data_IF_837918831272
#
_entry.id   IF_837918831272
#
_cell.length_a   1.000
_cell.length_b   1.000
_cell.length_c   1.000
_cell.angle_alpha   90.00
_cell.angle_beta   90.00
_cell.angle_gamma   90.00
#
_symmetry.space_group_name_H-M   'P 1'
#
loop_
_entity.id
_entity.type
_entity.pdbx_description
1 polymer ?
#
# COMPACT_ATOMS: atom_id res chain seq x y z
N UNK A 1 -22.49 10.81 11.99
CA UNK A 1 -22.64 11.07 10.59
C UNK A 1 -21.77 9.55 10.31
N UNK A 2 -21.55 9.34 8.92
CA UNK A 2 -20.62 7.81 8.89
C UNK A 2 -19.70 8.83 7.49
N UNK A 3 -18.73 8.64 7.79
CA UNK A 3 -17.18 9.12 6.81
C UNK A 3 -16.21 8.44 6.13
N UNK A 4 -16.05 8.44 5.23
CA UNK A 4 -14.99 7.75 4.70
C UNK A 4 -14.94 7.37 3.04
N UNK A 5 -13.59 6.76 2.38
CA UNK A 5 -13.33 6.26 1.05
C UNK A 5 -15.14 5.97 -0.26
N UNK A 6 -15.09 6.71 -0.92
CA UNK A 6 -16.02 6.32 -2.35
C UNK A 6 -16.14 4.46 -2.16
N UNK A 7 -17.28 4.12 -2.15
CA UNK A 7 -17.40 3.00 -2.51
C UNK A 7 -17.07 2.02 -1.34
N UNK A 8 -17.09 1.94 -0.08
CA UNK A 8 -16.77 1.34 1.28
C UNK A 8 -18.01 0.63 1.84
N UNK A 9 -19.27 1.68 1.12
CA UNK A 9 -20.51 0.23 1.63
C UNK A 9 -21.28 1.61 2.78
N UNK A 10 -21.07 2.56 2.69
CA UNK A 10 -21.29 3.93 3.97
C UNK A 10 -23.09 3.86 3.71
N UNK A 11 -23.99 4.00 2.34
CA UNK A 11 -25.19 4.23 2.36
C UNK A 11 -25.75 2.42 2.34
N UNK A 12 -25.04 1.22 1.98
CA UNK A 12 -25.47 0.00 1.98
C UNK A 12 -25.28 -0.03 3.36
N UNK A 13 -25.05 0.20 4.68
CA UNK A 13 -24.49 0.10 5.89
C UNK A 13 -25.77 0.78 6.42
N UNK A 14 -26.42 2.11 6.05
CA UNK A 14 -27.51 2.47 6.70
C UNK A 14 -28.89 1.93 6.37
N UNK A 15 -28.99 1.26 4.94
CA UNK A 15 -29.74 0.75 4.63
C UNK A 15 -30.10 -1.18 5.00
N UNK A 16 -28.87 -1.64 5.28
CA UNK A 16 -29.15 -2.44 6.23
C UNK A 16 -29.52 -2.52 7.65
N UNK A 17 -29.20 -1.23 8.57
CA UNK A 17 -29.50 -1.21 9.34
C UNK A 17 -30.94 -0.67 9.70
N UNK A 18 -31.34 0.04 8.94
CA UNK A 18 -32.70 0.17 8.93
C UNK A 18 -33.53 -1.13 8.39
N UNK A 19 -33.27 -1.96 7.44
CA UNK A 19 -33.71 -3.21 7.39
C UNK A 19 -33.82 -4.26 8.87
N UNK A 20 -32.66 -4.18 9.91
CA UNK A 20 -32.46 -5.18 10.39
C UNK A 20 -33.22 -4.56 12.03
N UNK A 21 -33.18 -3.48 11.96
CA UNK A 21 -34.37 -2.73 12.87
C UNK A 21 -35.69 -2.47 12.39
N UNK A 22 -36.41 -2.66 11.47
CA UNK A 22 -37.72 -2.80 10.97
C UNK A 22 -38.26 -1.35 11.21
N UNK A 23 -36.84 -0.19 10.95
CA UNK A 23 -37.25 1.06 10.74
C UNK A 23 -37.84 1.32 9.08
N UNK A 24 -38.33 2.43 8.99
CA UNK A 24 -38.71 3.17 7.35
C UNK A 24 -37.25 3.54 7.34
N UNK A 25 -36.68 3.22 6.02
CA UNK A 25 -35.81 4.73 5.72
C UNK A 25 -36.41 5.40 5.13
N UNK A 26 -36.16 7.02 4.98
CA UNK A 26 -36.33 7.76 3.95
C UNK A 26 -34.99 8.53 3.47
N UNK A 27 -34.56 8.69 2.40
CA UNK A 27 -33.47 9.30 1.83
C UNK A 27 -34.06 10.79 1.25
N UNK A 28 -33.15 11.63 1.44
CA UNK A 28 -33.21 13.15 0.76
C UNK A 28 -33.09 13.35 -0.45
N UNK A 29 -34.31 13.21 -0.80
CA UNK A 29 -33.52 13.28 -3.04
C UNK A 29 -32.31 14.38 -3.36
N UNK A 30 -31.85 14.19 -3.90
CA UNK A 30 -30.64 15.02 -4.99
C UNK A 30 -31.80 15.39 -5.68
N UNK A 31 -32.57 14.91 -6.48
CA UNK A 31 -33.02 15.36 -7.87
C UNK A 31 -34.57 15.69 -7.27
N UNK A 32 -34.63 16.93 -8.11
CA UNK A 32 -36.64 17.65 -8.14
C UNK A 32 -37.29 16.88 -8.58
N UNK A 33 -38.54 16.90 -8.70
CA UNK A 33 -39.24 16.38 -9.57
C UNK A 33 -39.33 16.41 -11.21
N UNK A 34 -38.39 17.55 -11.24
CA UNK A 34 -38.40 17.88 -13.25
C UNK A 34 -36.94 16.83 -13.46
N UNK A 35 -36.58 16.50 -12.35
CA UNK A 35 -35.17 15.66 -13.02
C UNK A 35 -34.26 16.54 -12.64
N UNK A 36 -33.88 17.84 -12.41
CA UNK A 36 -32.77 18.59 -11.96
C UNK A 36 -32.09 18.53 -10.49
N UNK A 37 -30.95 18.62 -10.73
CA UNK A 37 -30.09 18.61 -9.52
C UNK A 37 -30.81 19.32 -8.38
N UNK A 38 -31.07 19.16 -7.28
CA UNK A 38 -31.62 20.27 -5.97
C UNK A 38 -30.10 20.93 -5.75
N UNK A 39 -29.70 22.15 -5.31
CA UNK A 39 -28.85 22.33 -4.51
C UNK A 39 -29.11 22.30 -3.02
N UNK A 40 -27.74 22.75 -2.31
CA UNK A 40 -27.20 22.30 -1.18
C UNK A 40 -28.26 22.85 -0.43
N UNK A 41 -28.63 24.38 -0.42
CA UNK A 41 -29.95 24.73 0.56
C UNK A 41 -31.14 24.13 0.34
N UNK A 42 -31.57 24.11 -0.65
CA UNK A 42 -33.28 22.72 -0.94
C UNK A 42 -32.98 21.63 0.14
N UNK A 43 -31.47 20.64 -0.49
CA UNK A 43 -31.04 19.91 -0.06
C UNK A 43 -31.74 19.67 1.87
N UNK A 44 -30.97 20.80 2.30
CA UNK A 44 -31.21 21.03 3.99
C UNK A 44 -32.70 21.54 4.22
N UNK A 45 -32.98 22.06 3.81
CA UNK A 45 -34.34 22.81 3.77
C UNK A 45 -35.93 21.15 4.03
N UNK A 46 -35.44 20.58 2.69
CA UNK A 46 -35.71 19.04 2.92
C UNK A 46 -35.85 18.32 4.13
N UNK A 47 -34.45 18.32 4.43
CA UNK A 47 -34.06 17.58 5.29
C UNK A 47 -34.82 17.96 6.62
N UNK A 48 -34.85 19.22 7.15
CA UNK A 48 -35.62 20.00 8.18
C UNK A 48 -36.90 19.58 8.17
N UNK A 49 -37.58 19.26 6.75
CA UNK A 49 -39.10 19.25 6.48
C UNK A 49 -39.55 17.63 6.86
N UNK A 50 -38.70 17.00 6.50
CA UNK A 50 -38.58 15.47 6.68
C UNK A 50 -38.82 15.28 8.29
N UNK A 51 -37.64 15.74 8.93
CA UNK A 51 -37.90 15.83 10.13
C UNK A 51 -38.48 16.23 10.87
N UNK A 52 -39.47 17.37 10.61
CA UNK A 52 -41.01 17.56 11.67
C UNK A 52 -41.69 16.82 10.88
N UNK A 53 -42.01 16.08 9.41
CA UNK A 53 -43.14 15.41 9.32
C UNK A 53 -43.13 13.80 9.94
N UNK A 54 -41.47 13.40 9.94
CA UNK A 54 -41.30 12.37 10.50
C UNK A 54 -40.74 11.65 12.30
N UNK A 55 -41.18 13.18 12.73
CA UNK A 55 -40.90 13.42 14.39
C UNK A 55 -41.90 12.04 14.98
N UNK A 56 -43.12 11.91 14.96
CA UNK A 56 -43.77 10.45 15.24
C UNK A 56 -43.75 9.08 14.73
N UNK A 57 -43.50 9.47 14.11
CA UNK A 57 -43.07 7.95 13.33
C UNK A 57 -41.73 7.41 13.53
N UNK A 58 -41.97 5.73 13.16
CA UNK A 58 -40.53 4.17 13.26
C UNK A 58 -39.64 4.90 12.00
N UNK A 59 -38.58 6.04 12.15
CA UNK A 59 -38.16 6.46 10.87
C UNK A 59 -36.47 6.82 10.89
N UNK A 60 -35.92 6.81 9.96
CA UNK A 60 -34.83 6.62 10.25
C UNK A 60 -34.32 8.07 9.09
N UNK A 61 -33.65 8.69 8.91
CA UNK A 61 -33.24 9.48 7.59
C UNK A 61 -32.23 9.32 6.90
N UNK A 62 -32.30 9.57 5.45
CA UNK A 62 -30.51 9.16 5.33
C UNK A 62 -30.45 10.66 4.47
N UNK A 63 -29.32 11.35 4.68
CA UNK A 63 -28.80 12.11 3.79
C UNK A 63 -27.61 11.89 3.06
N UNK A 64 -27.55 11.49 2.01
CA UNK A 64 -25.74 11.18 1.44
C UNK A 64 -25.06 12.17 0.21
N UNK A 65 -24.65 11.97 0.16
CA UNK A 65 -23.59 13.13 -0.23
C UNK A 65 -23.47 14.10 0.00
N UNK A 66 -22.96 14.68 1.65
CA UNK A 66 -23.32 15.96 2.62
C UNK A 66 -21.87 17.10 1.92
N UNK A 67 -20.64 16.02 0.81
CA UNK A 67 -19.76 16.90 0.88
C UNK A 67 -20.44 18.29 -0.55
N UNK A 68 -21.37 17.92 -1.01
CA UNK A 68 -21.54 19.06 -1.78
C UNK A 68 -22.56 20.42 -0.73
N UNK A 69 -22.51 20.33 0.24
CA UNK A 69 -23.52 21.10 1.23
C UNK A 69 -22.41 21.43 1.87
N UNK A 70 -21.56 21.07 2.38
CA UNK A 70 -19.83 21.57 3.28
C UNK A 70 -18.84 22.23 2.69
N UNK A 71 -18.74 21.81 1.45
CA UNK A 71 -17.29 22.27 0.61
C UNK A 71 -18.00 22.68 -0.90
N UNK A 72 -19.24 23.16 -0.50
CA UNK A 72 -19.84 23.94 -2.04
C UNK A 72 -18.37 25.28 -2.77
N UNK A 73 -18.14 25.74 -1.96
CA UNK A 73 -17.20 27.00 -1.63
C UNK A 73 -15.75 26.88 -2.53
N UNK A 74 -15.34 27.74 -2.95
CA UNK A 74 -14.25 27.51 -4.15
C UNK A 74 -12.86 28.31 -2.14
N UNK A 75 -12.91 27.35 -1.50
CA UNK A 75 -11.41 27.80 -0.34
C UNK A 75 -10.53 28.84 -0.84
N UNK A 76 -10.05 28.84 -2.43
CA UNK A 76 -9.14 29.41 -2.88
C UNK A 76 -9.50 30.74 -3.04
N UNK A 77 -10.48 31.52 -3.22
CA UNK A 77 -11.34 32.51 -3.66
C UNK A 77 -11.86 33.12 -2.11
N UNK A 78 -12.01 32.35 -1.47
CA UNK A 78 -12.54 33.37 -0.37
C UNK A 78 -14.24 32.88 -0.16
N UNK A 79 -15.25 32.05 -0.59
CA UNK A 79 -16.26 32.10 -0.66
C UNK A 79 -16.53 31.13 0.08
N UNK A 80 -17.66 31.26 0.73
CA UNK A 80 -18.03 30.80 1.82
C UNK A 80 -19.23 29.79 1.32
N UNK A 81 -18.93 28.42 2.00
CA UNK A 81 -19.77 27.20 1.58
C UNK A 81 -21.58 27.19 2.19
N UNK A 82 -21.90 26.48 1.75
CA UNK A 82 -24.02 27.04 1.59
C UNK A 82 -23.85 26.73 3.56
N UNK A 83 -23.14 25.39 3.62
CA UNK A 83 -22.88 25.56 5.38
C UNK A 83 -22.91 26.90 6.26
N UNK A 84 -21.52 27.16 5.97
CA UNK A 84 -21.29 28.41 6.44
C UNK A 84 -21.98 29.53 6.29
N UNK A 85 -22.41 29.74 4.85
CA UNK A 85 -23.60 31.23 4.90
C UNK A 85 -24.75 30.93 5.60
N UNK A 86 -25.08 29.51 6.44
CA UNK A 86 -26.70 29.73 7.29
C UNK A 86 -25.83 28.71 8.38
N UNK A 87 -24.84 28.77 8.88
CA UNK A 87 -24.33 28.14 10.05
C UNK A 87 -25.57 28.29 11.13
N UNK A 88 -25.66 28.99 11.40
CA UNK A 88 -26.63 29.10 12.26
C UNK A 88 -28.04 28.44 12.55
N UNK A 89 -28.06 28.31 11.30
CA UNK A 89 -29.55 27.49 10.91
C UNK A 89 -29.27 26.11 11.31
N UNK A 90 -28.00 25.80 10.36
CA UNK A 90 -27.53 24.62 10.35
C UNK A 90 -27.17 23.57 11.59
N UNK A 91 -26.51 24.57 12.87
CA UNK A 91 -26.18 24.41 13.73
C UNK A 91 -27.77 23.62 14.33
N UNK A 92 -28.63 24.50 14.72
CA UNK A 92 -29.73 24.40 15.04
C UNK A 92 -30.61 23.17 14.71
N UNK A 93 -30.17 23.05 13.38
CA UNK A 93 -30.83 21.79 12.54
C UNK A 93 -30.22 20.15 13.37
N UNK A 94 -28.98 20.08 13.37
CA UNK A 94 -28.43 18.97 13.89
C UNK A 94 -28.51 18.95 15.09
N UNK A 95 -28.53 19.97 15.71
CA UNK A 95 -29.09 20.28 17.39
C UNK A 95 -29.81 19.57 17.77
N UNK A 96 -31.67 20.24 17.34
CA UNK A 96 -32.44 19.96 17.15
C UNK A 96 -32.97 18.29 16.27
N UNK A 97 -32.45 17.46 16.32
CA UNK A 97 -32.81 16.40 15.41
C UNK A 97 -33.62 15.60 16.09
N UNK A 98 -34.72 15.65 15.67
CA UNK A 98 -35.87 14.74 16.24
C UNK A 98 -35.76 13.13 15.60
N UNK A 99 -35.63 12.76 14.83
CA UNK A 99 -35.14 11.78 13.95
C UNK A 99 -34.44 11.10 13.89
N UNK A 100 -34.03 9.96 13.88
CA UNK A 100 -32.51 9.30 13.62
C UNK A 100 -32.02 9.48 11.76
N UNK A 101 -31.25 10.79 11.84
CA UNK A 101 -30.59 10.88 10.68
C UNK A 101 -29.35 10.65 10.47
N UNK A 102 -28.55 9.93 9.43
CA UNK A 102 -27.59 9.62 8.65
C UNK A 102 -26.91 10.74 7.69
N UNK A 103 -25.40 11.22 8.26
CA UNK A 103 -25.27 11.96 7.17
C UNK A 103 -23.85 11.10 6.99
N UNK A 104 -23.89 11.54 5.38
CA UNK A 104 -22.76 10.59 4.75
C UNK A 104 -22.29 11.42 3.97
N UNK A 105 -20.80 11.58 4.20
CA UNK A 105 -19.75 12.28 3.79
C UNK A 105 -18.57 11.40 3.17
N UNK A 106 -18.14 11.88 2.11
CA UNK A 106 -16.87 10.86 1.85
C UNK A 106 -15.59 11.99 2.15
N UNK A 107 -15.32 12.45 2.67
CA UNK A 107 -14.40 13.46 3.00
C UNK A 107 -14.67 14.19 4.91
N UNK A 108 -14.03 13.95 5.63
CA UNK A 108 -14.38 15.36 6.77
C UNK A 108 -13.12 16.70 6.49
N UNK A 109 -11.73 16.64 5.98
CA UNK A 109 -11.20 17.55 6.00
C UNK A 109 -11.42 19.03 5.30
N UNK A 110 -12.48 18.73 4.52
CA UNK A 110 -13.05 20.37 4.11
C UNK A 110 -14.55 20.67 4.94
N UNK A 111 -15.05 19.70 6.03
CA UNK A 111 -15.82 19.91 6.50
C UNK A 111 -15.24 20.79 7.88
N UNK A 112 -15.94 22.24 8.36
CA UNK A 112 -15.83 22.97 9.68
C UNK A 112 -15.76 22.19 10.63
N UNK A 113 -14.89 22.03 11.53
CA UNK A 113 -14.95 20.85 12.50
C UNK A 113 -15.76 21.57 13.96
N UNK A 114 -16.64 22.65 13.73
CA UNK A 114 -17.91 23.25 14.64
C UNK A 114 -19.26 22.73 14.38
N UNK A 115 -19.04 21.76 12.72
CA UNK A 115 -20.06 20.83 12.48
C UNK A 115 -20.27 19.83 13.06
N UNK A 116 -18.96 19.20 13.06
CA UNK A 116 -18.33 18.19 13.23
C UNK A 116 -18.77 17.49 14.49
N UNK A 117 -18.47 18.49 15.40
CA UNK A 117 -19.01 18.73 16.89
C UNK A 117 -20.15 18.42 17.54
N UNK A 118 -21.16 18.79 16.41
CA UNK A 118 -22.68 18.57 16.52
C UNK A 118 -23.09 17.48 16.41
N UNK A 119 -22.66 16.29 15.96
CA UNK A 119 -23.19 15.11 15.68
C UNK A 119 -22.81 13.92 16.76
N UNK A 120 -23.96 13.78 17.17
CA UNK A 120 -23.48 12.75 18.66
C UNK A 120 -22.79 11.31 18.05
N UNK A 121 -22.63 11.19 16.85
CA UNK A 121 -21.67 9.72 16.75
C UNK A 121 -21.30 10.11 15.38
N UNK A 122 -19.93 10.38 15.18
CA UNK A 122 -18.47 10.09 14.01
C UNK A 122 -18.03 8.82 13.82
N UNK A 123 -18.65 8.36 12.51
CA UNK A 123 -17.66 7.26 12.43
C UNK A 123 -16.63 7.17 11.23
N UNK A 124 -16.08 6.54 11.43
CA UNK A 124 -15.27 6.67 10.27
C UNK A 124 -14.99 4.50 9.31
N UNK A 125 -15.56 5.17 8.22
CA UNK A 125 -15.48 3.47 7.38
C UNK A 125 -14.34 3.58 6.60
N UNK A 126 -13.28 3.12 7.21
CA UNK A 126 -11.97 2.82 7.00
C UNK A 126 -12.30 1.50 5.08
N UNK A 127 -11.39 2.16 3.99
CA UNK A 127 -11.31 0.58 3.26
C UNK A 127 -11.06 -0.11 3.45
N UNK A 128 -11.91 -1.43 3.21
CA UNK A 128 -11.63 -3.16 3.71
C UNK A 128 -10.17 -3.86 3.67
N UNK A 129 -9.78 -4.31 4.66
CA UNK A 129 -8.79 -4.97 4.65
C UNK A 129 -8.48 -6.42 4.17
N UNK A 130 -7.12 -6.73 4.25
CA UNK A 130 -6.97 -7.66 3.06
C UNK A 130 -7.94 -8.93 2.95
N UNK A 131 -7.79 -9.52 5.01
CA UNK A 131 -9.08 -10.29 4.73
C UNK A 131 -10.40 -10.44 4.58
N UNK A 132 -11.12 -9.19 4.63
CA UNK A 132 -12.15 -8.60 4.04
C UNK A 132 -12.26 -8.63 3.37
N UNK A 133 -11.32 -7.84 2.33
CA UNK A 133 -11.29 -8.16 0.48
C UNK A 133 -11.38 -9.62 0.20
N UNK A 134 -10.57 -10.65 0.42
CA UNK A 134 -10.49 -11.92 0.08
C UNK A 134 -11.94 -12.42 0.75
N UNK A 135 -12.69 -11.78 1.85
CA UNK A 135 -14.40 -12.61 2.00
C UNK A 135 -15.01 -11.91 1.36
N UNK A 136 -15.04 -10.77 0.95
CA UNK A 136 -15.98 -9.81 0.18
C UNK A 136 -16.04 -10.51 -1.77
N UNK A 137 -14.46 -10.99 -1.68
CA UNK A 137 -14.59 -11.94 -3.34
C UNK A 137 -15.02 -13.20 -3.54
N UNK A 138 -14.30 -13.73 -2.61
CA UNK A 138 -15.35 -15.05 -2.82
C UNK A 138 -16.90 -14.91 -2.24
N UNK A 139 -17.09 -14.50 -1.51
CA UNK A 139 -18.69 -13.94 -1.47
C UNK A 139 -19.58 -13.78 -2.62
N UNK A 140 -18.94 -12.35 -3.02
CA UNK A 140 -19.52 -12.28 -4.65
C UNK A 140 -18.85 -13.11 -5.83
N UNK A 141 -17.80 -13.86 -5.72
CA UNK A 141 -17.49 -14.30 -6.97
C UNK A 141 -18.26 -15.31 -7.29
N UNK A 142 -18.79 -16.05 -6.13
CA UNK A 142 -19.99 -17.98 -5.90
C UNK A 142 -19.14 -18.90 -6.49
N UNK A 143 -17.69 -19.08 -6.35
CA UNK A 143 -17.30 -19.88 -7.10
C UNK A 143 -16.50 -19.55 -8.37
N UNK A 144 -16.48 -18.65 -9.14
CA UNK A 144 -16.08 -17.96 -10.44
C UNK A 144 -14.24 -17.89 -10.19
N UNK A 145 -13.89 -17.84 -8.93
CA UNK A 145 -12.75 -17.49 -8.46
C UNK A 145 -12.04 -18.43 -7.80
N UNK A 146 -10.66 -19.08 -7.96
CA UNK A 146 -10.10 -19.99 -7.43
C UNK A 146 -9.35 -19.38 -5.85
N UNK A 147 -8.76 -19.92 -4.81
CA UNK A 147 -8.21 -19.31 -3.73
C UNK A 147 -6.88 -18.41 -3.97
N UNK A 148 -5.85 -18.85 -5.08
CA UNK A 148 -5.03 -18.01 -5.62
C UNK A 148 -5.29 -16.96 -5.95
N UNK A 149 -6.33 -16.53 -6.85
CA UNK A 149 -6.50 -15.11 -8.09
C UNK A 149 -7.14 -14.47 -6.57
N UNK A 150 -7.77 -14.92 -5.68
CA UNK A 150 -8.85 -14.22 -4.63
C UNK A 150 -7.54 -13.69 -3.66
N UNK A 151 -6.64 -14.55 -2.99
CA UNK A 151 -5.42 -13.66 -2.36
C UNK A 151 -4.71 -12.86 -3.30
N UNK A 152 -4.72 -12.63 -4.87
CA UNK A 152 -4.04 -12.32 -5.42
C UNK A 152 -4.94 -10.36 -6.06
N UNK A 153 -5.97 -10.54 -5.60
CA UNK A 153 -7.00 -9.29 -5.99
C UNK A 153 -7.40 -9.24 -4.42
N UNK A 154 -7.06 -9.96 -3.42
CA UNK A 154 -7.19 -8.92 -2.32
C UNK A 154 -5.97 -8.05 -1.55
N UNK A 155 -4.53 -8.39 -2.01
CA UNK A 155 -3.78 -7.63 -1.88
C UNK A 155 -3.82 -5.95 -2.66
N UNK A 156 -4.30 -5.81 -3.57
CA UNK A 156 -4.69 -4.67 -4.13
C UNK A 156 -5.58 -3.86 -3.11
N UNK A 157 -5.06 -2.85 -2.68
CA UNK A 157 -5.80 -1.92 -1.33
C UNK A 157 -7.14 -0.93 -2.19
N UNK A 158 -6.98 -0.94 -3.18
CA UNK A 158 -7.73 0.35 -4.16
C UNK A 158 -9.01 -0.72 -4.34
N UNK A 159 -9.09 -1.79 -4.48
CA UNK A 159 -10.33 -2.52 -4.36
C UNK A 159 -11.29 -1.94 -3.38
N UNK A 160 -12.19 -1.74 -3.80
CA UNK A 160 -13.19 -1.53 -3.10
C UNK A 160 -15.07 -2.49 -2.99
N UNK A 161 -15.75 -2.24 -2.31
CA UNK A 161 -17.08 -3.08 -1.93
C UNK A 161 -18.03 -2.89 -3.66
N UNK A 162 -18.32 -1.89 -3.73
CA UNK A 162 -18.63 -1.24 -5.21
C UNK A 162 -17.97 -1.70 -5.97
N UNK A 163 -16.72 -1.56 -6.44
CA UNK A 163 -16.12 -1.88 -7.73
C UNK A 163 -16.33 -3.46 -6.96
N UNK A 164 -16.22 -4.36 -6.34
CA UNK A 164 -15.90 -6.20 -6.26
C UNK A 164 -18.10 -5.90 -7.13
N UNK A 165 -18.85 -5.85 -6.16
CA UNK A 165 -20.34 -5.50 -6.60
C UNK A 165 -20.79 -5.55 -7.80
N UNK A 166 -20.35 -4.06 -8.84
CA UNK A 166 -20.35 -3.65 -9.73
C UNK A 166 -19.43 -5.14 -10.77
N UNK A 167 -18.30 -5.17 -11.03
CA UNK A 167 -17.33 -6.18 -11.79
C UNK A 167 -18.31 -7.51 -11.66
N UNK A 168 -18.66 -7.82 -10.59
CA UNK A 168 -18.95 -9.13 -10.63
C UNK A 168 -20.44 -9.48 -11.08
N UNK A 169 -21.57 -8.16 -10.82
CA UNK A 169 -22.67 -8.26 -11.60
C UNK A 169 -22.78 -8.14 -13.13
N UNK A 170 -21.55 -7.21 -13.54
CA UNK A 170 -21.63 -7.33 -14.72
C UNK A 170 -20.83 -8.66 -15.57
N UNK A 171 -19.81 -9.46 -14.56
CA UNK A 171 -19.61 -10.99 -15.12
C UNK A 171 -20.34 -11.59 -15.35
N UNK A 172 -21.63 -11.80 -14.46
CA UNK A 172 -23.03 -12.92 -14.25
C UNK A 172 -24.09 -12.14 -15.30
N UNK A 173 -23.81 -11.34 -15.97
CA UNK A 173 -24.67 -10.86 -17.01
C UNK A 173 -24.36 -11.25 -18.33
N UNK A 174 -22.41 -11.24 -18.15
CA UNK A 174 -21.93 -11.41 -19.53
C UNK A 174 -21.78 -13.02 -19.97
N UNK A 175 -22.39 -13.84 -18.65
CA UNK A 175 -22.48 -15.07 -18.64
C UNK A 175 -21.35 -15.90 -19.10
N UNK A 176 -20.05 -15.51 -18.33
CA UNK A 176 -18.67 -15.72 -18.92
C UNK A 176 -18.15 -17.13 -18.25
N UNK A 177 -17.86 -18.18 -19.04
CA UNK A 177 -17.66 -19.42 -18.14
C UNK A 177 -16.49 -19.17 -17.40
N UNK A 178 -16.85 -20.40 -16.47
CA UNK A 178 -15.85 -20.36 -15.51
C UNK A 178 -14.48 -19.95 -15.55
N UNK A 179 -14.27 -20.79 -16.64
CA UNK A 179 -12.62 -20.88 -16.72
C UNK A 179 -11.85 -19.69 -17.45
N UNK A 180 -12.77 -19.00 -18.03
CA UNK A 180 -12.71 -17.40 -18.11
C UNK A 180 -12.92 -16.26 -17.11
N UNK A 181 -13.68 -16.53 -16.22
CA UNK A 181 -14.45 -15.41 -15.35
C UNK A 181 -13.28 -14.44 -14.30
N UNK A 182 -11.62 -15.14 -14.56
CA UNK A 182 -10.78 -14.34 -13.76
C UNK A 182 -10.24 -13.68 -14.92
N UNK A 183 -9.50 -13.58 -15.76
CA UNK A 183 -9.41 -12.72 -16.76
C UNK A 183 -10.21 -11.65 -16.90
N UNK A 184 -11.53 -11.80 -17.20
CA UNK A 184 -12.50 -10.96 -17.57
C UNK A 184 -12.86 -10.06 -16.43
N UNK A 185 -13.13 -10.67 -14.80
CA UNK A 185 -13.33 -9.89 -13.71
C UNK A 185 -11.84 -9.03 -13.57
N UNK A 186 -10.99 -9.19 -13.43
CA UNK A 186 -9.27 -8.67 -13.97
C UNK A 186 -9.36 -7.61 -14.27
N UNK A 187 -9.99 -7.67 -15.91
CA UNK A 187 -10.33 -6.71 -16.75
C UNK A 187 -10.96 -5.74 -16.35
N UNK A 188 -12.36 -5.95 -15.88
CA UNK A 188 -13.34 -5.03 -15.52
C UNK A 188 -12.53 -4.07 -14.30
N UNK A 189 -12.03 -4.53 -13.08
CA UNK A 189 -11.32 -3.87 -12.57
C UNK A 189 -10.92 -3.21 -12.66
N UNK A 190 -9.43 -3.76 -13.17
CA UNK A 190 -8.48 -2.57 -13.68
C UNK A 190 -8.79 -1.77 -14.64
N UNK A 191 -9.65 -1.80 -15.56
CA UNK A 191 -10.79 -0.80 -16.09
C UNK A 191 -10.98 0.12 -15.36
N UNK A 192 -11.86 -0.02 -14.27
CA UNK A 192 -12.72 0.72 -12.95
C UNK A 192 -11.05 1.40 -12.29
N UNK A 193 -10.34 0.62 -11.88
CA UNK A 193 -9.27 1.39 -11.09
C UNK A 193 -8.19 2.45 -12.30
N UNK A 194 -8.35 1.95 -13.40
CA UNK A 194 -7.63 2.66 -14.12
C UNK A 194 -7.59 4.30 -14.61
N UNK A 195 -9.27 3.99 -14.43
CA UNK A 195 -10.09 5.45 -14.40
C UNK A 195 -10.23 6.13 -13.22
N UNK A 196 -10.08 5.74 -12.36
CA UNK A 196 -9.83 6.25 -11.13
C UNK A 196 -8.33 6.83 -10.68
N UNK A 197 -7.13 6.55 -11.72
CA UNK A 197 -5.86 6.74 -11.67
C UNK A 197 -5.36 5.97 -10.30
N UNK A 198 -5.77 5.23 -10.04
CA UNK A 198 -5.32 4.24 -8.93
C UNK A 198 -4.49 2.71 -9.31
N UNK A 199 -3.70 2.25 -8.18
CA UNK A 199 -3.07 0.89 -8.90
C UNK A 199 -4.10 0.35 -9.52
N UNK A 200 -3.20 -0.34 -10.34
CA UNK A 200 -3.59 -1.68 -11.40
C UNK A 200 -3.59 -3.27 -10.81
N UNK A 201 -4.12 -4.18 -10.59
CA UNK A 201 -4.01 -5.48 -10.28
C UNK A 201 -2.83 -6.31 -11.24
N UNK A 202 -2.54 -5.91 -12.62
CA UNK A 202 -1.52 -6.10 -13.15
C UNK A 202 -0.14 -5.94 -12.81
N UNK A 203 0.05 -4.92 -12.16
CA UNK A 203 1.49 -4.29 -11.54
C UNK A 203 1.85 -4.93 -10.13
N UNK A 204 0.55 -5.38 -9.46
CA UNK A 204 0.86 -6.82 -8.53
C UNK A 204 1.52 -7.46 -9.18
N UNK A 205 3.12 -7.38 -9.77
CA UNK A 205 3.78 -8.51 -10.07
C UNK A 205 4.16 -9.31 -9.24
N UNK A 206 3.61 -10.24 -9.37
CA UNK A 206 3.98 -11.59 -8.11
C UNK A 206 5.25 -12.45 -9.46
N UNK A 207 6.39 -11.18 -9.21
CA UNK A 207 7.01 -11.75 -10.20
C UNK A 207 7.61 -13.37 -9.49
N UNK A 208 8.39 -14.05 -10.81
CA UNK A 208 9.04 -15.48 -9.92
C UNK A 208 10.03 -15.42 -8.87
N UNK A 209 10.39 -14.42 -8.71
CA UNK A 209 11.78 -13.48 -7.36
C UNK A 209 11.13 -14.66 -6.36
N UNK A 210 10.34 -14.70 -5.86
CA UNK A 210 9.87 -15.63 -4.81
C UNK A 210 10.53 -16.84 -4.95
N UNK A 211 10.52 -17.80 -5.96
CA UNK A 211 10.70 -19.02 -5.96
C UNK A 211 12.49 -19.21 -5.63
N UNK A 212 13.47 -18.58 -6.11
CA UNK A 212 14.89 -18.43 -5.91
C UNK A 212 15.34 -18.09 -4.90
N UNK A 213 14.38 -16.69 -4.11
CA UNK A 213 14.97 -16.31 -2.74
C UNK A 213 15.08 -17.45 -1.93
N UNK A 214 16.71 -17.63 -1.50
CA UNK A 214 16.91 -18.29 -0.08
C UNK A 214 17.86 -17.79 0.66
N UNK A 215 17.83 -17.82 1.80
CA UNK A 215 18.82 -17.39 2.96
C UNK A 215 19.95 -17.75 2.54
N UNK A 216 20.21 -18.49 2.30
CA UNK A 216 21.89 -19.30 2.69
C UNK A 216 22.50 -18.45 1.10
N UNK A 217 21.65 -18.36 0.56
CA UNK A 217 22.21 -17.29 -0.94
C UNK A 217 22.56 -16.08 -0.37
N UNK A 218 22.11 -15.20 0.72
CA UNK A 218 22.37 -13.98 0.80
C UNK A 218 23.83 -13.87 2.01
N UNK A 219 24.27 -13.00 1.55
CA UNK A 219 25.60 -12.72 2.32
C UNK A 219 25.34 -11.76 3.57
N UNK A 220 24.69 -12.24 4.43
CA UNK A 220 24.38 -11.83 5.04
C UNK A 220 25.13 -11.05 7.20
N UNK A 221 25.00 -10.57 8.02
CA UNK A 221 25.91 -10.68 8.96
C UNK A 221 25.31 -10.74 10.28
N UNK A 222 24.45 -11.71 9.81
CA UNK A 222 23.72 -12.10 10.75
C UNK A 222 22.84 -13.68 10.51
N UNK A 223 22.15 -14.27 11.57
CA UNK A 223 21.34 -15.55 11.38
C UNK A 223 19.79 -15.42 10.99
N UNK A 224 19.43 -15.42 9.17
CA UNK A 224 18.28 -14.59 8.77
C UNK A 224 17.08 -16.00 9.64
N UNK A 225 17.20 -17.00 9.86
CA UNK A 225 16.44 -17.98 9.92
C UNK A 225 15.91 -17.82 11.52
N UNK A 226 17.31 -17.58 11.85
CA UNK A 226 16.88 -17.50 13.67
C UNK A 226 16.08 -16.31 13.93
N UNK A 227 16.55 -15.13 13.47
CA UNK A 227 15.75 -14.06 13.43
C UNK A 227 13.80 -13.94 12.86
N UNK A 228 14.16 -14.81 11.57
CA UNK A 228 12.30 -15.29 10.98
C UNK A 228 12.02 -15.69 12.76
N UNK A 229 12.03 -17.10 13.05
CA UNK A 229 11.29 -17.68 13.55
C UNK A 229 11.40 -16.90 15.32
N UNK A 230 12.22 -15.88 15.49
CA UNK A 230 12.17 -14.79 16.70
C UNK A 230 10.57 -14.59 16.78
N UNK A 231 10.66 -13.45 15.20
CA UNK A 231 9.72 -12.94 15.00
C UNK A 231 8.22 -13.19 14.91
N UNK A 232 8.28 -14.81 14.25
CA UNK A 232 7.37 -15.53 13.99
C UNK A 232 6.82 -15.89 15.77
N UNK A 233 7.35 -15.42 16.30
CA UNK A 233 6.93 -16.27 17.59
C UNK A 233 6.72 -15.32 18.46
N UNK A 234 7.30 -13.78 18.69
CA UNK A 234 6.55 -12.65 19.34
C UNK A 234 5.88 -11.81 18.50
N UNK A 235 5.92 -11.54 17.45
CA UNK A 235 4.67 -11.08 16.38
C UNK A 235 5.28 -9.53 16.19
N UNK A 236 6.49 -9.27 16.69
CA UNK A 236 7.30 -8.06 16.70
C UNK A 236 8.61 -7.82 16.43
N UNK A 237 9.29 -6.86 15.89
CA UNK A 237 10.81 -6.99 15.42
C UNK A 237 10.86 -5.90 14.71
N UNK A 238 12.16 -4.58 15.01
CA UNK A 238 12.24 -3.42 14.15
C UNK A 238 13.59 -4.05 13.48
N UNK A 239 13.61 -3.76 12.20
CA UNK A 239 14.82 -4.38 11.41
C UNK A 239 15.52 -3.68 10.93
N UNK A 240 16.57 -2.85 11.06
CA UNK A 240 17.46 -1.91 9.66
C UNK A 240 18.32 -2.95 8.77
N UNK A 241 17.84 -3.32 7.26
CA UNK A 241 18.70 -3.65 6.40
C UNK A 241 19.64 -2.75 5.54
N UNK A 242 21.09 -2.68 5.46
CA UNK A 242 21.86 -1.95 4.80
C UNK A 242 22.53 -2.82 3.91
N UNK A 243 23.03 -2.08 2.88
CA UNK A 243 24.03 -2.73 1.54
C UNK A 243 23.96 -2.53 0.60
N UNK A 244 24.80 -2.44 -0.16
CA UNK A 244 25.10 -2.36 -1.60
C UNK A 244 23.54 -2.40 -2.18
N UNK A 245 23.18 -1.81 -3.12
CA UNK A 245 21.64 -2.27 -3.88
C UNK A 245 21.85 -3.79 -4.68
N UNK A 246 20.75 -4.45 -4.93
CA UNK A 246 20.67 -5.79 -5.47
C UNK A 246 21.08 -6.98 -4.39
N UNK A 247 21.59 -6.72 -3.07
CA UNK A 247 21.82 -7.51 -2.43
C UNK A 247 20.52 -8.23 -2.03
N UNK A 248 19.24 -7.80 -2.11
CA UNK A 248 18.10 -8.93 -1.47
C UNK A 248 17.74 -8.54 -0.21
N UNK A 249 17.72 -6.72 -0.63
CA UNK A 249 17.27 -6.46 1.41
C UNK A 249 15.56 -6.70 0.79
N UNK A 250 14.75 -5.73 -0.16
CA UNK A 250 13.73 -5.83 -0.09
C UNK A 250 12.79 -7.30 -0.26
N UNK A 251 14.04 -8.11 -0.62
CA UNK A 251 13.29 -9.62 -1.08
C UNK A 251 13.10 -10.52 0.38
N UNK A 252 14.37 -9.98 1.13
CA UNK A 252 14.06 -10.52 2.83
C UNK A 252 12.96 -10.02 3.32
N UNK A 253 12.34 -8.92 3.50
CA UNK A 253 10.71 -8.24 3.86
C UNK A 253 10.06 -9.40 3.29
N UNK A 254 9.93 -9.45 2.03
CA UNK A 254 9.05 -10.17 1.79
C UNK A 254 8.85 -11.66 2.06
N UNK A 255 10.10 -12.21 2.13
CA UNK A 255 10.40 -13.49 2.46
C UNK A 255 9.92 -13.64 4.09
N UNK A 256 10.59 -12.90 5.09
CA UNK A 256 10.18 -12.85 6.01
C UNK A 256 8.89 -12.88 6.21
N UNK A 257 7.98 -11.86 5.92
CA UNK A 257 6.48 -12.09 5.55
C UNK A 257 6.22 -13.09 5.15
N UNK A 258 6.44 -13.79 4.63
CA UNK A 258 5.68 -14.92 4.23
C UNK A 258 5.91 -16.23 5.16
N UNK A 259 7.42 -16.27 5.74
CA UNK A 259 7.70 -16.94 6.57
C UNK A 259 7.02 -17.02 8.12
N UNK A 260 6.22 -15.61 8.28
CA UNK A 260 5.76 -15.33 9.28
C UNK A 260 4.10 -15.15 8.90
N UNK A 261 3.86 -15.87 8.15
CA UNK A 261 2.31 -15.93 7.81
C UNK A 261 1.52 -14.62 7.67
N UNK A 262 2.32 -13.59 7.38
CA UNK A 262 1.88 -12.15 7.48
C UNK A 262 1.47 -11.75 6.23
N UNK A 263 0.71 -10.73 5.88
CA UNK A 263 0.54 -9.69 4.35
C UNK A 263 2.02 -8.82 4.83
N UNK A 264 2.39 -8.63 3.37
CA UNK A 264 3.63 -7.75 3.36
C UNK A 264 3.18 -6.08 2.85
N UNK A 265 3.54 -5.01 3.68
CA UNK A 265 3.28 -4.04 3.54
C UNK A 265 4.61 -3.21 2.84
N UNK A 266 4.86 -3.14 1.34
CA UNK A 266 5.88 -2.42 1.01
C UNK A 266 5.38 -1.13 0.79
N UNK A 267 6.20 -0.04 1.46
CA UNK A 267 6.47 1.28 0.79
C UNK A 267 7.64 2.10 0.26
N UNK A 268 7.71 2.40 -0.43
CA UNK A 268 8.81 3.30 -0.61
C UNK A 268 8.48 4.67 -0.24
N UNK A 269 9.98 5.41 -0.14
CA UNK A 269 9.62 6.61 -0.16
C UNK A 269 9.35 7.45 -0.88
N UNK A 270 9.02 7.55 -2.20
CA UNK A 270 8.61 7.91 -3.14
C UNK A 270 6.93 7.71 -3.22
N UNK A 271 6.12 6.70 -2.13
CA UNK A 271 4.94 6.60 -1.98
C UNK A 271 4.24 7.64 -0.88
N UNK A 272 5.71 8.18 0.20
CA UNK A 272 5.15 8.72 1.60
C UNK A 272 5.03 10.34 1.19
N UNK A 273 6.25 10.44 0.30
CA UNK A 273 6.84 12.38 -0.13
C UNK A 273 5.14 12.22 -0.67
N UNK A 274 5.05 13.98 -0.23
CA UNK A 274 4.89 14.72 -0.56
C UNK A 274 5.14 16.36 -1.06
N UNK A 275 4.73 17.46 -1.92
CA UNK A 275 5.03 18.61 -2.09
C UNK A 275 4.59 19.48 -0.93
N UNK A 276 3.65 18.95 -0.49
CA UNK A 276 2.78 20.08 0.72
C UNK A 276 3.30 19.52 1.86
N UNK A 277 3.37 20.22 2.85
CA UNK A 277 4.10 20.05 4.22
C UNK A 277 2.51 19.26 4.70
N UNK A 278 3.39 18.63 5.80
CA UNK A 278 2.26 17.55 6.41
C UNK A 278 1.66 16.92 5.87
N UNK A 279 1.63 16.41 4.55
CA UNK A 279 1.40 15.06 3.85
C UNK A 279 2.22 14.27 3.79
N UNK A 280 3.15 14.15 4.01
CA UNK A 280 3.91 13.04 4.36
C UNK A 280 4.01 12.22 5.92
N UNK A 281 4.02 13.20 6.68
CA UNK A 281 3.39 12.86 7.80
C UNK A 281 2.59 11.87 8.60
N UNK A 282 1.59 12.86 7.36
CA UNK A 282 -0.18 11.81 7.63
C UNK A 282 0.34 10.63 7.18
N UNK A 283 0.49 10.53 5.64
CA UNK A 283 1.17 9.22 5.16
C UNK A 283 1.97 8.62 5.72
N UNK A 284 2.79 8.76 6.52
CA UNK A 284 3.40 7.67 7.27
C UNK A 284 2.43 7.13 8.53
N UNK A 285 1.76 7.99 9.44
CA UNK A 285 0.87 7.14 10.19
C UNK A 285 -0.30 6.37 9.63
N UNK A 286 -0.60 6.99 8.66
CA UNK A 286 -1.35 6.13 7.44
C UNK A 286 -0.97 4.65 7.04
N UNK A 287 0.03 4.71 6.60
CA UNK A 287 0.97 3.30 6.47
C UNK A 287 0.92 2.61 7.78
N UNK A 288 1.48 3.18 9.19
CA UNK A 288 1.65 2.39 10.53
C UNK A 288 0.36 1.62 10.82
N UNK A 289 -0.67 2.96 10.92
CA UNK A 289 -2.10 1.91 11.21
C UNK A 289 -2.80 1.00 10.24
N UNK A 290 -2.08 1.26 9.01
CA UNK A 290 -2.80 -0.17 7.32
C UNK A 290 -2.08 -1.04 8.24
N UNK A 291 -0.83 -1.12 8.72
CA UNK A 291 -0.21 -2.21 9.03
C UNK A 291 -0.49 -2.77 10.30
N UNK A 292 -1.42 -2.12 11.39
CA UNK A 292 -1.63 -2.89 12.13
C UNK A 292 -3.00 -3.34 11.99
N UNK A 293 -3.92 -2.77 11.60
CA UNK A 293 -5.31 -2.92 10.53
C UNK A 293 -5.10 -4.66 10.20
N UNK A 294 -4.12 -4.56 9.19
CA UNK A 294 -3.85 -5.51 8.91
C UNK A 294 -2.83 -6.67 8.96
N UNK A 295 -2.61 -6.57 10.34
CA UNK A 295 -1.35 -7.72 11.15
C UNK A 295 -0.26 -7.64 9.53
N UNK A 296 -0.09 -6.22 9.41
CA UNK A 296 0.93 -6.86 7.92
C UNK A 296 2.73 -6.61 8.78
N UNK A 297 3.39 -7.43 8.36
CA UNK A 297 4.76 -7.12 8.26
C UNK A 297 4.91 -5.32 7.35
N UNK A 298 4.97 -4.33 8.05
CA UNK A 298 5.41 -2.98 6.77
C UNK A 298 7.02 -3.09 6.50
N UNK A 299 7.36 -2.67 5.32
CA UNK A 299 8.68 -2.57 5.18
C UNK A 299 8.74 -1.14 4.30
N UNK A 300 9.61 -0.64 4.57
CA UNK A 300 9.78 0.93 4.27
C UNK A 300 11.28 0.39 3.04
N UNK A 301 11.21 0.88 2.14
CA UNK A 301 12.46 1.01 1.05
C UNK A 301 13.11 2.43 1.24
N UNK A 302 14.39 2.81 0.81
CA UNK A 302 15.50 3.71 0.52
C UNK A 302 14.73 4.89 1.51
N UNK A 303 14.91 4.33 2.84
CA UNK A 303 15.02 5.42 4.06
C UNK A 303 15.90 6.25 4.27
N UNK A 304 17.32 6.14 3.56
CA UNK A 304 18.35 6.97 3.58
C UNK A 304 18.03 8.19 3.04
N UNK A 305 16.83 8.50 2.12
CA UNK A 305 16.25 9.69 1.71
C UNK A 305 15.61 10.94 2.28
N UNK A 306 15.25 10.28 3.81
CA UNK A 306 15.23 11.39 4.60
C UNK A 306 15.33 10.97 5.99
N UNK A 307 15.66 9.77 7.43
CA UNK A 307 16.38 9.35 7.94
C UNK A 307 18.31 10.24 7.93
N UNK A 308 18.40 10.80 6.97
CA UNK A 308 19.64 11.70 7.23
C UNK A 308 19.45 12.35 8.49
N UNK A 309 21.01 12.18 8.64
CA UNK A 309 21.86 13.32 10.48
C UNK A 309 20.79 14.26 10.23
N UNK A 310 20.05 14.97 11.67
CA UNK A 310 19.72 16.19 12.15
C UNK A 310 20.62 17.37 11.60
N UNK A 311 21.76 17.44 12.27
CA UNK A 311 22.96 18.30 11.97
C UNK A 311 23.02 18.57 10.21
N UNK A 312 22.98 17.69 9.20
CA UNK A 312 22.72 18.18 8.17
C UNK A 312 21.50 18.66 7.59
N UNK A 313 20.40 18.90 8.45
CA UNK A 313 18.87 19.23 8.11
C UNK A 313 18.79 20.97 7.62
N UNK A 314 18.71 20.82 6.56
CA UNK A 314 18.24 22.42 5.87
C UNK A 314 17.32 23.25 6.16
N UNK A 315 16.32 22.41 6.86
CA UNK A 315 14.71 22.60 6.92
C UNK A 315 14.39 22.25 8.25
N UNK A 316 13.54 23.15 8.83
CA UNK A 316 13.01 22.50 9.87
C UNK A 316 12.03 21.25 9.94
N UNK A 317 11.21 21.67 8.57
CA UNK A 317 10.13 20.24 8.17
C UNK A 317 11.11 18.91 7.81
N UNK A 318 12.37 18.78 7.77
CA UNK A 318 13.17 17.73 7.95
C UNK A 318 13.28 16.90 9.04
N UNK A 319 13.42 17.59 10.09
CA UNK A 319 13.32 17.02 11.40
C UNK A 319 12.15 16.85 12.10
N UNK A 320 11.20 17.67 11.72
CA UNK A 320 9.68 16.91 11.94
C UNK A 320 9.34 15.80 11.32
N UNK A 321 9.87 15.12 10.02
CA UNK A 321 9.74 13.98 9.28
C UNK A 321 10.46 12.99 10.11
N UNK A 322 12.02 12.96 10.58
CA UNK A 322 12.43 12.32 11.27
C UNK A 322 11.61 11.79 12.42
N UNK A 323 11.46 13.36 13.58
CA UNK A 323 10.19 12.57 14.62
C UNK A 323 9.34 12.16 14.16
N UNK A 324 8.52 12.36 13.38
CA UNK A 324 7.37 11.70 13.56
C UNK A 324 7.65 10.45 13.16
N UNK A 325 8.33 9.46 12.61
CA UNK A 325 8.73 8.69 11.88
C UNK A 325 9.29 8.07 13.34
N UNK A 326 9.97 8.30 14.17
CA UNK A 326 10.67 7.45 15.30
C UNK A 326 9.24 7.58 15.80
N UNK A 327 8.66 8.48 16.20
CA UNK A 327 7.23 8.01 16.98
C UNK A 327 6.52 7.49 16.63
N UNK A 328 6.34 6.64 15.59
CA UNK A 328 5.63 5.82 15.13
C UNK A 328 6.17 4.27 15.48
N UNK A 329 7.67 4.47 14.86
CA UNK A 329 7.72 3.34 14.92
C UNK A 329 8.33 2.90 16.53
N UNK A 330 8.22 4.07 17.21
CA UNK A 330 8.93 3.82 18.76
C UNK A 330 6.77 3.13 19.37
N UNK A 331 5.96 3.61 18.95
CA UNK A 331 4.51 3.72 18.97
C UNK A 331 4.17 1.87 18.00
N UNK A 332 4.87 0.97 17.13
CA UNK A 332 4.39 0.10 16.50
C UNK A 332 5.06 -1.32 17.07
N UNK A 333 3.68 -1.90 17.39
CA UNK A 333 3.94 -2.71 18.02
C UNK A 333 3.94 -4.19 17.22
N UNK A 334 4.38 -4.01 16.06
CA UNK A 334 4.34 -5.21 14.55
C UNK A 334 5.83 -5.36 14.13
N UNK A 335 5.74 -6.23 13.47
CA UNK A 335 6.88 -6.32 12.60
C UNK A 335 7.48 -5.25 11.51
N UNK A 336 8.33 -4.52 11.82
CA UNK A 336 9.15 -3.51 10.81
C UNK A 336 10.32 -3.61 10.54
N UNK A 337 10.11 -3.13 9.15
CA UNK A 337 11.67 -3.29 8.30
C UNK A 337 11.85 -2.43 7.61
N UNK A 338 12.89 -1.65 8.16
CA UNK A 338 13.70 -0.35 6.98
C UNK A 338 14.90 -1.47 6.11
N UNK A 339 14.56 -0.69 4.58
CA UNK A 339 16.37 -0.73 4.10
C UNK A 339 16.54 0.79 3.92
N UNK A 340 18.02 0.38 3.29
CA UNK A 340 18.65 1.51 3.01
C UNK A 340 19.95 1.09 2.03
N UNK A 341 20.37 2.23 1.46
CA UNK A 341 21.56 1.44 0.73
C UNK A 341 23.03 2.22 1.46
N UNK A 342 22.93 3.63 2.30
CA UNK A 342 23.88 4.44 2.56
C UNK A 342 23.41 4.49 4.32
N UNK A 343 24.19 3.30 5.21
CA UNK A 343 23.88 3.12 6.49
C UNK A 343 24.78 4.25 7.49
N UNK A 344 25.80 4.98 7.15
CA UNK A 344 26.38 6.04 7.46
C UNK A 344 25.71 7.53 6.92
N UNK A 345 24.59 7.78 6.28
CA UNK A 345 23.74 8.28 6.19
C UNK A 345 22.50 8.86 7.63
N UNK A 346 22.08 7.52 8.30
CA UNK A 346 21.45 7.57 8.93
C UNK A 346 21.49 7.87 10.07
N UNK A 347 20.50 8.71 10.74
CA UNK A 347 20.65 9.74 12.01
C UNK A 347 21.03 8.06 13.32
N UNK A 348 21.70 8.65 14.26
CA UNK A 348 22.14 7.57 14.81
C UNK A 348 21.26 7.33 15.89
N UNK A 349 20.36 8.57 16.29
CA UNK A 349 18.86 8.26 17.31
C UNK A 349 17.88 6.87 16.49
N UNK A 350 17.74 7.19 15.30
CA UNK A 350 16.62 6.42 14.56
C UNK A 350 17.43 5.39 15.16
N UNK A 351 18.89 5.13 14.28
CA UNK A 351 19.06 3.39 14.69
C UNK A 351 18.99 2.64 15.69
N UNK A 352 19.18 3.72 17.01
CA UNK A 352 19.19 2.89 18.65
C UNK A 352 17.88 2.33 18.71
N UNK A 353 16.53 2.53 17.50
CA UNK A 353 15.12 2.03 17.78
C UNK A 353 15.03 0.57 17.49
N UNK A 354 15.91 0.85 16.46
CA UNK A 354 15.85 -0.73 15.33
C UNK A 354 16.93 -2.02 15.85
N UNK A 355 16.06 -3.19 16.35
CA UNK A 355 16.33 -3.94 17.37
C UNK A 355 17.83 -4.75 17.08
N UNK A 356 18.13 -4.82 15.18
CA UNK A 356 18.60 -5.59 14.34
C UNK A 356 19.03 -4.39 13.13
N UNK A 357 20.38 -4.44 13.34
CA UNK A 357 21.02 -3.60 11.63
C UNK A 357 21.80 -4.58 11.07
N UNK A 358 21.27 -5.47 10.20
CA UNK A 358 21.82 -6.43 9.23
C UNK A 358 22.45 -6.02 7.78
N UNK A 359 23.77 -6.27 7.53
CA UNK A 359 24.36 -5.85 6.99
C UNK A 359 24.43 -6.86 5.85
N UNK A 360 23.71 -6.69 4.54
CA UNK A 360 23.80 -7.40 3.30
C UNK A 360 24.96 -6.84 2.35
N UNK A 361 26.10 -8.24 2.34
CA UNK A 361 27.25 -7.36 1.36
C UNK A 361 26.76 -8.58 0.06
N UNK A 362 28.09 -8.36 -0.70
CA UNK A 362 28.06 -8.91 -1.99
C UNK A 362 28.77 -10.49 -1.63
N UNK A 363 28.34 -11.29 -2.83
CA UNK A 363 28.15 -12.74 -2.66
C UNK A 363 29.53 -12.83 -2.48
N UNK A 364 29.82 -14.18 -1.17
CA UNK A 364 31.06 -14.51 -1.57
C UNK A 364 30.95 -15.71 -2.80
N UNK A 365 32.31 -16.28 -3.07
CA UNK A 365 32.70 -16.88 -4.44
C UNK A 365 31.97 -17.97 -4.21
N UNK A 366 31.65 -19.13 -3.23
CA UNK A 366 30.35 -20.12 -2.98
C UNK A 366 29.36 -19.65 -3.34
N UNK A 367 29.08 -18.56 -2.73
CA UNK A 367 27.45 -18.84 -3.08
C UNK A 367 27.21 -18.29 -4.86
N UNK A 368 28.11 -17.03 -4.83
CA UNK A 368 27.95 -16.85 -6.55
C UNK A 368 27.86 -18.16 -7.44
N UNK A 369 29.03 -19.10 -6.68
CA UNK A 369 28.85 -20.30 -7.81
C UNK A 369 27.40 -21.36 -7.66
N UNK A 370 27.18 -21.51 -5.86
CA UNK A 370 25.57 -21.47 -5.76
C UNK A 370 24.43 -21.29 -6.79
N UNK A 371 24.15 -19.85 -6.78
CA UNK A 371 23.55 -19.20 -7.21
C UNK A 371 23.32 -19.16 -9.23
N UNK A 372 24.79 -19.51 -9.68
CA UNK A 372 25.20 -19.64 -10.83
C UNK A 372 24.36 -20.96 -11.82
N UNK A 373 25.43 -22.56 -10.62
CA UNK A 373 24.46 -23.15 -10.99
C UNK A 373 22.71 -23.78 -10.74
N UNK A 374 22.09 -22.80 -9.53
CA UNK A 374 20.90 -23.05 -9.48
C UNK A 374 20.00 -22.07 -11.19
N UNK A 375 20.53 -20.90 -11.32
CA UNK A 375 20.40 -20.72 -12.87
C UNK A 375 20.32 -21.17 -13.82
N UNK A 376 21.41 -21.53 -13.58
CA UNK A 376 22.16 -22.66 -15.32
C UNK A 376 20.96 -24.10 -15.46
N UNK A 377 20.48 -24.77 -13.94
CA UNK A 377 19.82 -25.43 -13.81
C UNK A 377 18.36 -24.82 -14.39
N UNK A 378 18.03 -23.61 -13.62
CA UNK A 378 17.01 -23.45 -14.11
C UNK A 378 16.20 -22.83 -15.69
N UNK A 379 17.27 -22.56 -16.55
CA UNK A 379 17.75 -22.42 -17.53
C UNK A 379 17.36 -23.37 -18.62
N UNK A 380 18.02 -24.74 -18.06
CA UNK A 380 18.27 -25.79 -18.83
C UNK A 380 19.52 -25.48 -19.79
N UNK A 381 20.71 -24.82 -18.73
CA UNK A 381 22.02 -24.25 -19.39
C UNK A 381 22.84 -25.76 -18.82
N UNK A 382 24.06 -26.07 -19.59
CA UNK A 382 24.55 -27.19 -19.27
C UNK A 382 25.76 -25.93 -18.30
N UNK A 383 25.78 -27.62 -16.98
CA UNK A 383 26.73 -26.49 -16.01
C UNK A 383 28.21 -26.96 -16.39
N UNK A 384 29.38 -26.03 -16.55
CA UNK A 384 30.67 -25.95 -16.67
C UNK A 384 31.02 -27.57 -16.38
N UNK A 385 31.93 -28.25 -17.44
CA UNK A 385 32.69 -29.14 -16.82
C UNK A 385 33.66 -28.86 -15.93
N UNK A 386 34.62 -28.18 -16.32
CA UNK A 386 35.99 -27.28 -15.45
C UNK A 386 35.05 -26.05 -14.66
N UNK A 387 34.50 -26.96 -13.43
CA UNK A 387 34.11 -26.24 -11.87
C UNK A 387 35.19 -25.39 -11.26
N UNK A 388 36.59 -25.90 -11.60
CA UNK A 388 37.75 -25.48 -10.89
C UNK A 388 37.89 -23.73 -11.32
N UNK A 389 37.91 -23.50 -13.18
CA UNK A 389 38.36 -22.68 -13.82
C UNK A 389 37.26 -21.44 -13.88
N UNK A 390 35.80 -22.11 -13.87
CA UNK A 390 34.89 -20.93 -13.69
C UNK A 390 34.58 -20.45 -12.06
N UNK A 391 35.01 -20.94 -11.02
CA UNK A 391 34.57 -20.88 -9.37
C UNK A 391 35.86 -19.91 -9.81
N UNK A 392 36.95 -19.61 -10.20
CA UNK A 392 38.08 -18.50 -9.88
C UNK A 392 38.08 -17.37 -11.14
N UNK A 393 36.98 -17.35 -12.11
CA UNK A 393 36.53 -16.40 -12.73
C UNK A 393 35.52 -16.03 -12.05
N UNK A 394 34.49 -16.56 -10.73
CA UNK A 394 33.14 -15.85 -10.24
C UNK A 394 34.62 -15.11 -8.87
N UNK A 395 35.43 -15.91 -8.44
CA UNK A 395 36.18 -14.99 -6.82
C UNK A 395 36.78 -14.02 -7.61
N UNK A 396 36.93 -13.48 -8.87
CA UNK A 396 37.42 -12.23 -9.28
C UNK A 396 36.70 -11.06 -9.38
N UNK A 397 35.00 -11.72 -9.26
CA UNK A 397 34.07 -10.70 -9.15
C UNK A 397 33.51 -10.82 -7.77
N UNK A 398 34.52 -9.41 -7.08
CA UNK A 398 34.55 -9.70 -6.19
C UNK A 398 32.48 -8.53 -5.73
N UNK A 399 32.24 -7.89 -6.21
CA UNK A 399 31.00 -7.19 -6.30
C UNK A 399 29.71 -7.63 -6.93
N UNK A 400 29.67 -9.23 -6.94
CA UNK A 400 28.41 -9.39 -7.32
C UNK A 400 27.22 -9.97 -6.61
N UNK A 401 26.00 -9.67 -6.91
CA UNK A 401 25.09 -9.50 -6.09
C UNK A 401 23.59 -10.24 -6.39
N UNK A 402 22.51 -10.96 -5.75
CA UNK A 402 21.87 -11.65 -6.01
C UNK A 402 20.82 -10.68 -7.46
N UNK A 403 20.95 -9.36 -7.66
CA UNK A 403 20.39 -8.39 -8.32
C UNK A 403 21.06 -8.69 -9.78
N UNK A 404 22.12 -9.02 -9.64
CA UNK A 404 23.05 -9.39 -11.22
C UNK A 404 21.90 -10.13 -11.76
N UNK A 405 22.12 -11.54 -11.01
CA UNK A 405 21.41 -12.62 -12.13
C UNK A 405 19.96 -12.70 -11.71
N UNK A 406 19.04 -11.69 -11.05
CA UNK A 406 17.58 -11.57 -11.85
C UNK A 406 17.84 -10.64 -12.63
N UNK A 407 18.63 -9.63 -12.96
CA UNK A 407 18.89 -8.85 -14.22
C UNK A 407 19.47 -10.15 -15.76
N UNK A 408 20.57 -11.08 -15.58
CA UNK A 408 20.52 -11.90 -16.51
C UNK A 408 19.21 -13.00 -16.75
N UNK A 409 18.56 -13.32 -15.53
CA UNK A 409 17.55 -13.79 -15.83
C UNK A 409 16.49 -12.97 -16.87
N UNK A 410 16.18 -11.36 -16.85
CA UNK A 410 15.60 -11.08 -17.35
C UNK A 410 16.01 -10.87 -19.23
N UNK A 411 17.44 -11.12 -18.84
CA UNK A 411 18.52 -10.86 -20.20
C UNK A 411 17.67 -12.49 -20.65
N UNK A 412 17.92 -13.60 -20.21
CA UNK A 412 17.39 -14.54 -20.45
C UNK A 412 16.59 -14.91 -21.61
N UNK A 413 15.06 -13.91 -20.80
CA UNK A 413 13.96 -14.19 -21.49
C UNK A 413 13.99 -13.53 -22.75
N UNK A 414 14.98 -12.26 -22.90
CA UNK A 414 15.28 -11.54 -24.42
C UNK A 414 16.12 -12.64 -25.25
N UNK A 415 17.00 -12.84 -24.93
CA UNK A 415 17.64 -13.99 -25.50
C UNK A 415 18.22 -14.94 -24.98
N UNK A 416 17.98 -15.66 -24.92
CA UNK A 416 18.35 -17.46 -24.02
C UNK A 416 20.19 -17.60 -23.97
N UNK A 417 20.51 -18.15 -23.24
CA UNK A 417 22.03 -17.96 -22.83
C UNK A 417 21.68 -20.11 -23.04
N UNK A 418 22.69 -20.11 -23.87
CA UNK A 418 22.75 -21.25 -24.32
C UNK A 418 23.85 -22.25 -24.13
N UNK A 419 25.27 -21.30 -23.18
CA UNK A 419 26.27 -22.21 -22.65
C UNK A 419 26.51 -20.72 -21.76
N UNK A 420 27.57 -21.82 -20.39
CA UNK A 420 27.57 -21.35 -19.47
C UNK A 420 28.92 -20.18 -19.14
N UNK A 421 29.35 -19.90 -20.60
CA UNK A 421 30.50 -18.71 -20.41
C UNK A 421 29.88 -17.59 -21.06
N UNK A 422 28.26 -17.66 -21.69
CA UNK A 422 27.58 -16.53 -22.17
C UNK A 422 27.25 -15.85 -20.85
N UNK A 423 27.04 -16.60 -19.75
CA UNK A 423 26.49 -16.34 -18.85
C UNK A 423 27.58 -15.58 -17.78
N UNK A 424 28.67 -16.06 -17.50
CA UNK A 424 29.95 -15.52 -17.50
C UNK A 424 30.23 -14.13 -17.56
N UNK A 425 29.91 -13.96 -19.03
CA UNK A 425 30.38 -13.04 -19.74
C UNK A 425 29.37 -11.90 -19.60
N UNK A 426 28.34 -12.08 -19.17
CA UNK A 426 27.40 -11.38 -18.87
C UNK A 426 27.73 -10.59 -17.38
N UNK A 427 27.73 -11.67 -16.63
CA UNK A 427 28.19 -11.43 -14.89
C UNK A 427 29.19 -10.15 -15.12
N UNK A 428 29.84 -10.88 -15.98
CA UNK A 428 31.52 -9.70 -15.64
C UNK A 428 31.10 -8.28 -16.22
N UNK A 429 29.78 -8.34 -17.27
CA UNK A 429 29.73 -6.83 -17.55
C UNK A 429 28.94 -6.30 -16.58
N UNK A 430 28.06 -7.09 -15.75
CA UNK A 430 27.01 -6.13 -14.88
C UNK A 430 28.35 -5.87 -13.43
N UNK A 431 29.23 -6.90 -13.52
CA UNK A 431 30.00 -6.53 -12.32
C UNK A 431 30.84 -5.06 -12.48
N UNK A 432 31.73 -5.09 -14.15
CA UNK A 432 32.52 -3.86 -14.23
C UNK A 432 31.69 -2.41 -14.37
N UNK A 433 29.95 -2.66 -14.59
CA UNK A 433 29.64 -1.30 -14.57
C UNK A 433 28.79 -1.09 -13.06
N UNK A 434 29.46 -1.71 -11.97
CA UNK A 434 29.25 -1.23 -10.54
C UNK A 434 30.42 -0.34 -10.21
N UNK A 435 31.91 -0.94 -10.88
CA UNK A 435 32.64 -0.12 -10.31
C UNK A 435 33.14 1.01 -10.93
N UNK A 436 33.18 1.95 -10.01
CA UNK A 436 33.79 3.44 -11.01
C UNK A 436 34.95 3.65 -11.25
N UNK A 437 34.98 3.95 -12.55
CA UNK A 437 36.14 4.02 -13.62
C UNK A 437 37.04 5.27 -12.81
N UNK A 438 37.75 4.47 -12.19
CA UNK A 438 38.85 5.32 -11.59
C UNK A 438 39.59 6.04 -12.83
N UNK A 439 39.04 7.31 -13.19
CA UNK A 439 39.59 8.53 -14.40
C UNK A 439 41.06 8.56 -13.56
N UNK A 440 42.19 8.05 -14.73
CA UNK A 440 43.72 8.25 -14.48
C UNK A 440 43.92 9.81 -14.42
N UNK A 441 44.26 10.14 -13.09
CA UNK A 441 44.70 11.67 -12.71
C UNK A 441 45.72 11.66 -13.34
N UNK A 442 45.95 12.12 -14.52
CA UNK A 442 46.77 13.40 -15.12
C UNK A 442 47.29 13.83 -13.78
N UNK A 443 48.42 13.74 -13.31
CA UNK A 443 49.00 14.49 -12.89
C UNK A 443 50.05 15.38 -13.99
N UNK A 444 49.54 16.95 -13.92
CA UNK A 444 50.67 17.58 -14.66
C UNK A 444 51.51 17.69 -13.56
N UNK A 445 52.65 17.74 -14.10
CA UNK A 445 54.70 17.75 -13.23
C UNK A 445 54.78 19.37 -13.39
#
# INVERSE_FOLDING_TARGET
MLHGAPGVGKTQLVRTLAATTQLALYEVACEGDNGEAQDAATRLANTATAQHLLKRQKAVLLLDEIDSIFCDGNGFLGQKTTAERHKAWVNQLLEDNRVPTFWIANCLDAIDPAFVRRFDVVLEMKSPGRTQRAHLLRRASAGALDETQIRRFAEVDSITPAIVARSTKALRRMKVPRRDAAPVLETLIDGTLRAQRKRSIRRVVTGPVAELYDTSLCNSSADLEGIAQGIARTGQGRICLYGPPGTGKTAFGRWLAERCERPWLLKRMSDLQSPYLGVMERNLAAAFAKAVDEGALLQIDEVDSFLRDRTDARHSWEVSQVNEFLTQLEAFEGTFVASTNLMTAIDQAALRRFDYKIEFGYLSPIQSWQLLCRHLQHWAVPVPKDSTKTRRLLGALANLTPGDFSTLNRQHRLQPFTVADQVLDALAREARQKTPVRSPRMGFV
#
